data_IF_669234971748
#
_entry.id   IF_669234971748
#
_cell.length_a   1.000
_cell.length_b   1.000
_cell.length_c   1.000
_cell.angle_alpha   90.00
_cell.angle_beta   90.00
_cell.angle_gamma   90.00
#
_symmetry.space_group_name_H-M   'P 1'
#
loop_
_entity.id
_entity.type
_entity.pdbx_description
1 polymer ?
#
# COMPACT_ATOMS: atom_id res chain seq x y z
N UNK A 1 -7.78 13.59 53.42
CA UNK A 1 -8.96 13.45 53.76
C UNK A 1 -9.56 13.38 51.97
N UNK A 2 -8.57 12.62 51.12
CA UNK A 2 -10.06 11.40 50.29
C UNK A 2 -10.85 12.15 49.86
N UNK A 3 -10.73 11.10 48.41
CA UNK A 3 -10.72 10.08 47.06
C UNK A 3 -10.83 10.41 46.34
N UNK A 4 -10.61 10.32 44.89
CA UNK A 4 -10.75 8.79 44.25
C UNK A 4 -11.35 9.01 43.06
N UNK A 5 -10.70 8.87 41.86
CA UNK A 5 -11.02 8.19 40.64
C UNK A 5 -12.16 8.25 39.44
N UNK A 6 -12.82 7.88 38.61
CA UNK A 6 -13.62 8.00 37.74
C UNK A 6 -13.51 6.55 37.35
N UNK A 7 -15.18 6.44 36.97
CA UNK A 7 -15.26 5.17 36.14
C UNK A 7 -15.58 5.18 34.42
N UNK A 8 -14.81 4.56 34.05
CA UNK A 8 -14.31 4.40 32.33
C UNK A 8 -16.04 3.56 32.27
N UNK A 9 -16.39 3.67 30.88
CA UNK A 9 -17.43 2.96 29.70
C UNK A 9 -16.82 2.29 29.21
N UNK A 10 -16.01 1.01 29.36
CA UNK A 10 -16.30 0.33 27.75
C UNK A 10 -17.10 -0.19 27.09
N UNK A 11 -16.92 0.37 25.60
CA UNK A 11 -18.07 -0.01 24.62
C UNK A 11 -16.99 -1.39 24.25
N UNK A 12 -17.64 -2.20 24.59
CA UNK A 12 -17.46 -3.87 23.77
C UNK A 12 -18.72 -4.11 22.85
N UNK A 13 -18.58 -3.76 21.13
CA UNK A 13 -19.05 -4.01 20.38
C UNK A 13 -18.81 -5.43 19.74
N UNK A 14 -19.68 -6.51 20.09
CA UNK A 14 -19.50 -7.70 19.59
C UNK A 14 -20.63 -7.83 19.05
N UNK A 15 -20.47 -7.44 17.37
CA UNK A 15 -21.68 -8.06 16.05
C UNK A 15 -21.25 -9.10 15.33
N UNK A 16 -22.37 -10.25 16.03
CA UNK A 16 -22.34 -11.84 15.45
C UNK A 16 -23.62 -11.02 14.27
N UNK A 17 -23.25 -11.56 12.28
CA UNK A 17 -24.10 -11.34 11.50
C UNK A 17 -25.56 -12.40 11.69
N UNK A 18 -26.24 -12.12 11.92
CA UNK A 18 -27.99 -13.29 11.81
C UNK A 18 -28.57 -12.65 10.13
N UNK A 19 -28.25 -13.49 8.84
CA UNK A 19 -28.80 -13.34 7.78
C UNK A 19 -29.99 -14.19 7.73
N UNK A 20 -30.88 -13.41 8.32
CA UNK A 20 -32.30 -13.30 7.60
C UNK A 20 -32.65 -13.28 6.30
N UNK A 21 -33.16 -14.39 5.87
CA UNK A 21 -34.03 -14.88 4.60
C UNK A 21 -34.95 -14.67 4.64
N UNK A 22 -35.83 -13.43 4.08
CA UNK A 22 -37.38 -13.58 3.89
C UNK A 22 -37.62 -14.70 2.93
N UNK A 23 -38.81 -15.36 3.23
CA UNK A 23 -39.52 -16.10 1.79
C UNK A 23 -41.16 -15.68 2.33
N UNK A 24 -41.07 -15.37 0.78
CA UNK A 24 -42.75 -15.50 1.49
C UNK A 24 -43.61 -16.79 1.22
N UNK A 25 -44.45 -17.13 1.62
CA UNK A 25 -45.33 -18.21 1.61
C UNK A 25 -46.89 -17.45 0.85
N UNK A 26 -46.64 -18.06 -0.24
CA UNK A 26 -48.02 -17.75 -1.02
C UNK A 26 -48.74 -19.07 -0.81
N UNK A 27 -50.18 -19.18 0.07
CA UNK A 27 -50.88 -20.53 0.84
C UNK A 27 -51.58 -20.90 -0.71
N UNK A 28 -51.91 -22.45 -0.78
CA UNK A 28 -52.71 -22.93 -2.06
C UNK A 28 -53.06 -24.25 -1.41
N UNK A 29 -54.08 -24.35 -1.12
CA UNK A 29 -54.91 -25.41 -0.54
C UNK A 29 -55.89 -26.11 -1.11
N UNK A 30 -55.31 -27.51 -1.24
CA UNK A 30 -56.06 -28.86 -1.14
C UNK A 30 -56.58 -29.12 -2.62
N UNK A 31 -56.79 -30.13 -3.07
CA UNK A 31 -57.11 -32.06 -2.32
C UNK A 31 -56.53 -32.77 -3.54
N UNK A 32 -56.38 -34.06 -3.14
CA UNK A 32 -56.59 -35.52 -4.22
C UNK A 32 -55.50 -36.34 -3.32
N UNK A 33 -56.37 -37.24 -2.65
CA UNK A 33 -55.98 -38.52 -2.05
C UNK A 33 -55.77 -39.45 -2.70
N UNK A 34 -54.77 -39.96 -2.55
CA UNK A 34 -54.00 -42.16 -3.09
C UNK A 34 -52.57 -41.86 -3.26
N UNK A 35 -52.22 -42.65 -1.83
CA UNK A 35 -51.05 -44.08 -2.18
C UNK A 35 -49.93 -43.98 -1.26
N UNK A 36 -50.42 -44.80 -0.02
CA UNK A 36 -49.46 -45.23 1.09
C UNK A 36 -48.18 -45.89 0.46
N UNK A 37 -46.75 -45.12 0.43
CA UNK A 37 -45.54 -46.07 0.50
C UNK A 37 -44.21 -45.18 1.17
N UNK A 38 -44.36 -45.79 2.48
CA UNK A 38 -43.68 -44.49 3.37
C UNK A 38 -42.27 -44.04 3.34
N UNK A 39 -41.79 -43.10 3.31
CA UNK A 39 -40.76 -42.19 3.36
C UNK A 39 -40.56 -42.01 5.14
N UNK A 40 -39.64 -42.98 5.55
CA UNK A 40 -39.13 -42.54 7.00
C UNK A 40 -37.78 -42.48 6.64
N UNK A 41 -36.94 -41.20 6.60
CA UNK A 41 -35.58 -41.65 6.29
C UNK A 41 -35.20 -39.67 6.33
N UNK A 42 -36.27 -39.02 7.40
CA UNK A 42 -35.35 -37.50 8.28
C UNK A 42 -35.06 -37.76 9.13
N UNK A 43 -34.02 -37.30 10.18
CA UNK A 43 -33.33 -36.60 11.34
C UNK A 43 -32.20 -37.99 11.85
N UNK A 44 -31.20 -37.88 11.15
CA UNK A 44 -29.95 -38.39 11.59
C UNK A 44 -29.51 -36.94 10.94
N UNK A 45 -29.47 -35.44 11.27
CA UNK A 45 -27.97 -34.41 10.68
C UNK A 45 -27.43 -34.60 11.92
N UNK A 46 -26.25 -35.94 12.16
CA UNK A 46 -25.04 -35.35 12.41
C UNK A 46 -24.67 -34.01 11.86
N UNK A 47 -24.42 -33.19 13.13
CA UNK A 47 -23.42 -32.27 12.88
C UNK A 47 -22.16 -32.39 12.40
N UNK A 48 -22.04 -32.25 11.29
CA UNK A 48 -20.58 -32.47 10.80
C UNK A 48 -19.96 -30.81 10.78
N UNK A 49 -19.19 -30.40 11.29
CA UNK A 49 -18.78 -28.63 11.58
C UNK A 49 -17.97 -28.69 9.82
N UNK A 50 -17.52 -27.82 10.00
CA UNK A 50 -16.92 -26.72 8.57
C UNK A 50 -15.41 -27.98 9.07
N UNK A 51 -15.18 -29.07 8.57
CA UNK A 51 -14.00 -29.73 8.00
C UNK A 51 -12.45 -28.28 7.14
N UNK A 52 -12.34 -27.74 8.17
CA UNK A 52 -11.25 -26.90 7.40
C UNK A 52 -10.19 -28.06 6.42
N UNK A 53 -10.58 -27.84 5.28
CA UNK A 53 -9.70 -28.49 3.84
C UNK A 53 -8.33 -27.92 4.24
N UNK A 54 -7.32 -28.20 4.97
CA UNK A 54 -5.83 -28.01 4.84
C UNK A 54 -5.80 -28.92 3.60
N UNK A 55 -5.48 -28.66 2.59
CA UNK A 55 -4.67 -29.51 1.36
C UNK A 55 -3.36 -29.80 1.79
N UNK A 56 -3.46 -30.59 2.63
CA UNK A 56 -2.22 -31.25 3.33
C UNK A 56 -1.13 -31.20 1.83
N UNK A 57 0.14 -30.85 2.00
CA UNK A 57 0.76 -31.02 0.98
C UNK A 57 1.24 -32.53 0.50
N UNK A 58 1.76 -32.96 -0.54
CA UNK A 58 2.10 -34.84 -1.06
C UNK A 58 3.42 -34.87 -0.05
N UNK A 59 4.46 -34.04 -0.06
CA UNK A 59 6.03 -33.87 0.15
C UNK A 59 6.47 -33.42 1.67
N UNK A 60 6.74 -33.78 2.17
CA UNK A 60 7.39 -32.88 3.53
C UNK A 60 7.96 -31.34 3.22
N UNK A 61 7.66 -30.57 4.33
CA UNK A 61 7.61 -29.02 3.57
C UNK A 61 9.12 -28.91 3.47
N UNK A 62 10.13 -29.51 3.82
CA UNK A 62 11.46 -29.81 3.55
C UNK A 62 11.79 -29.35 2.05
N UNK A 63 11.39 -30.75 1.43
CA UNK A 63 11.42 -30.43 0.03
C UNK A 63 11.11 -29.71 -0.71
N UNK A 64 10.07 -28.58 -0.53
CA UNK A 64 9.66 -27.68 -1.05
C UNK A 64 10.53 -26.47 -0.44
N UNK A 65 11.21 -26.44 0.48
CA UNK A 65 12.00 -25.24 0.81
C UNK A 65 12.75 -24.89 -0.23
N UNK A 66 12.76 -23.16 -0.49
CA UNK A 66 13.11 -22.59 -1.62
C UNK A 66 14.45 -22.56 -1.37
N UNK A 67 15.60 -22.50 -2.48
CA UNK A 67 17.11 -22.62 -2.64
C UNK A 67 17.52 -20.89 -2.68
N UNK A 68 17.40 -20.05 -1.47
CA UNK A 68 17.39 -18.61 -1.65
C UNK A 68 19.28 -18.38 -1.25
N UNK A 69 20.13 -19.43 -1.52
CA UNK A 69 21.78 -19.08 -0.89
C UNK A 69 22.26 -17.86 -2.05
N UNK A 70 21.31 -17.25 -3.07
CA UNK A 70 22.36 -15.92 -3.48
C UNK A 70 21.06 -15.22 -3.76
N UNK A 71 20.64 -14.86 -2.59
CA UNK A 71 19.52 -14.24 -2.72
C UNK A 71 19.49 -12.79 -1.31
N UNK A 72 19.52 -11.33 -1.76
CA UNK A 72 19.23 -11.02 -1.14
C UNK A 72 18.22 -9.75 -0.92
N UNK A 73 17.16 -10.02 -0.83
CA UNK A 73 15.78 -9.86 0.09
C UNK A 73 15.56 -10.20 0.93
N UNK A 74 14.64 -9.17 1.97
CA UNK A 74 14.07 -9.32 3.41
C UNK A 74 13.71 -10.41 3.51
N UNK A 75 12.74 -10.69 2.63
CA UNK A 75 12.07 -12.30 2.19
C UNK A 75 13.31 -13.45 2.94
N UNK A 76 14.09 -13.83 1.43
CA UNK A 76 14.91 -14.33 2.01
C UNK A 76 15.78 -14.29 3.58
N UNK A 77 16.47 -13.16 3.72
CA UNK A 77 16.73 -12.42 5.34
C UNK A 77 16.41 -13.50 6.50
N UNK A 78 15.14 -13.55 6.29
CA UNK A 78 14.06 -14.13 7.91
C UNK A 78 13.79 -15.25 7.62
N UNK A 79 13.23 -16.08 6.49
CA UNK A 79 12.45 -17.16 6.09
C UNK A 79 13.75 -17.97 6.64
N UNK A 80 13.06 -19.35 7.21
CA UNK A 80 13.85 -20.21 7.69
C UNK A 80 13.35 -21.75 7.61
N UNK A 81 13.78 -22.80 7.67
CA UNK A 81 12.83 -23.98 7.55
C UNK A 81 11.99 -24.25 8.69
N UNK A 82 12.32 -23.78 9.84
CA UNK A 82 11.27 -24.03 10.49
C UNK A 82 9.68 -23.23 10.24
N UNK A 83 9.99 -21.58 10.46
CA UNK A 83 9.59 -21.01 10.06
C UNK A 83 8.42 -21.41 8.58
N UNK A 84 9.16 -22.27 7.82
CA UNK A 84 8.45 -22.66 5.95
C UNK A 84 7.50 -23.55 6.40
N UNK A 85 8.30 -24.62 7.57
CA UNK A 85 7.32 -25.82 8.02
C UNK A 85 6.32 -26.24 8.97
N UNK A 86 6.07 -24.49 9.30
CA UNK A 86 5.07 -23.89 10.19
C UNK A 86 3.85 -23.36 9.31
N UNK A 87 4.56 -22.89 8.30
CA UNK A 87 3.58 -22.12 7.35
C UNK A 87 2.83 -22.71 6.47
N UNK A 88 3.85 -23.28 5.62
CA UNK A 88 3.73 -24.08 4.12
C UNK A 88 2.41 -24.44 3.56
N UNK A 89 1.69 -25.09 4.82
CA UNK A 89 0.44 -25.63 4.88
C UNK A 89 -0.60 -24.93 5.45
N UNK A 90 -0.49 -23.55 5.49
CA UNK A 90 -1.58 -23.03 6.26
C UNK A 90 -2.04 -21.82 4.86
N UNK A 91 -3.34 -21.85 4.51
CA UNK A 91 -3.92 -21.17 3.83
C UNK A 91 -4.80 -19.99 4.40
N UNK A 92 -4.71 -18.38 3.57
CA UNK A 92 -5.79 -17.20 3.83
C UNK A 92 -7.41 -17.91 3.77
N UNK A 93 -8.67 -17.02 4.14
CA UNK A 93 -10.14 -17.16 4.08
C UNK A 93 -10.10 -17.79 2.93
N UNK A 94 -9.53 -17.41 1.53
CA UNK A 94 -9.06 -16.53 0.11
C UNK A 94 -8.36 -17.47 -0.31
N UNK A 95 -7.96 -18.65 0.04
CA UNK A 95 -7.10 -19.51 -0.23
C UNK A 95 -5.70 -19.10 -0.42
N UNK A 96 -4.92 -18.06 -0.25
CA UNK A 96 -3.95 -17.85 -0.67
C UNK A 96 -2.88 -17.87 0.26
N UNK A 97 -2.00 -18.59 -0.34
CA UNK A 97 -0.60 -19.52 0.27
C UNK A 97 0.64 -18.80 1.00
N UNK A 98 1.43 -19.57 1.43
CA UNK A 98 2.97 -18.95 1.77
C UNK A 98 3.46 -18.84 0.91
N UNK A 99 3.53 -19.86 -0.31
CA UNK A 99 4.52 -19.50 -1.58
C UNK A 99 4.35 -18.73 -2.47
N UNK A 100 2.91 -18.32 -2.58
CA UNK A 100 2.21 -17.52 -3.49
C UNK A 100 2.90 -15.89 -2.61
N UNK A 101 3.22 -16.07 -1.54
CA UNK A 101 3.26 -14.71 -0.67
C UNK A 101 4.83 -14.49 -1.38
N UNK A 102 5.71 -15.57 -1.09
CA UNK A 102 7.26 -15.30 -1.06
C UNK A 102 7.61 -15.77 -2.76
N UNK A 103 7.14 -15.77 -3.33
CA UNK A 103 7.37 -16.36 -5.18
C UNK A 103 8.14 -15.45 -5.72
N UNK A 104 7.87 -14.52 -5.81
CA UNK A 104 8.41 -12.91 -6.14
C UNK A 104 9.70 -12.82 -5.70
N UNK A 105 9.84 -13.16 -4.53
CA UNK A 105 11.84 -12.92 -3.73
C UNK A 105 12.37 -14.44 -3.80
N UNK A 106 10.92 -15.29 -4.39
CA UNK A 106 12.40 -16.44 -4.80
C UNK A 106 13.00 -16.21 -6.12
N UNK A 107 11.89 -15.71 -7.34
CA UNK A 107 12.09 -15.46 -8.73
C UNK A 107 13.26 -14.12 -8.72
N UNK A 108 12.93 -13.42 -8.03
CA UNK A 108 14.45 -12.47 -7.75
C UNK A 108 15.21 -12.61 -7.16
N UNK A 109 16.39 -12.75 -7.06
CA UNK A 109 17.47 -12.91 -5.95
C UNK A 109 18.14 -11.53 -5.41
N UNK A 110 17.52 -10.44 -6.10
CA UNK A 110 18.01 -9.22 -5.91
C UNK A 110 17.35 -8.12 -6.67
N UNK A 111 18.04 -7.24 -6.53
CA UNK A 111 17.38 -5.28 -7.79
C UNK A 111 18.63 -5.27 -7.96
N UNK A 112 19.05 -4.37 -8.91
CA UNK A 112 20.40 -3.73 -9.24
C UNK A 112 20.73 -2.47 -8.12
N UNK A 113 19.35 -1.66 -7.99
CA UNK A 113 19.74 -0.54 -7.34
C UNK A 113 19.05 -0.45 -6.09
N UNK A 114 18.57 -1.52 -5.34
CA UNK A 114 17.78 -1.83 -3.90
C UNK A 114 17.85 -3.03 -3.32
N UNK A 115 17.83 -2.78 -2.15
CA UNK A 115 17.47 -4.11 -0.88
C UNK A 115 15.93 -4.32 -1.10
N UNK A 116 15.23 -5.28 -1.82
CA UNK A 116 13.84 -5.48 -2.14
C UNK A 116 13.30 -6.16 -0.85
N UNK A 117 11.73 -6.22 -0.82
CA UNK A 117 10.89 -7.16 0.28
C UNK A 117 11.22 -8.34 -0.11
N UNK A 118 10.84 -8.95 -1.27
CA UNK A 118 11.03 -9.78 -1.43
C UNK A 118 9.26 -10.96 -1.22
N UNK A 119 8.51 -10.17 -0.99
CA UNK A 119 7.15 -10.82 -0.71
C UNK A 119 6.19 -9.73 -0.73
N UNK A 120 4.58 -10.41 -1.19
CA UNK A 120 3.64 -9.43 -1.04
C UNK A 120 2.28 -10.65 -0.79
N UNK A 121 1.71 -9.57 0.29
CA UNK A 121 -0.04 -10.12 0.60
C UNK A 121 -0.82 -10.21 -0.78
N UNK A 122 -1.53 -11.35 -1.07
CA UNK A 122 -2.89 -11.40 -1.35
C UNK A 122 -4.13 -11.15 -1.10
N UNK A 123 -4.16 -10.85 0.38
CA UNK A 123 -5.24 -10.07 0.95
C UNK A 123 -4.95 -9.54 2.37
N UNK A 124 -6.03 -8.96 2.91
CA UNK A 124 -5.86 -8.80 4.22
C UNK A 124 -5.43 -9.29 5.19
N UNK A 125 -5.90 -10.75 5.52
CA UNK A 125 -5.54 -11.86 6.16
C UNK A 125 -4.37 -12.54 5.87
N UNK A 126 -3.90 -12.38 4.88
CA UNK A 126 -2.20 -12.56 4.77
C UNK A 126 -1.06 -12.17 5.63
N UNK A 127 -1.34 -10.85 6.34
CA UNK A 127 -0.93 -10.53 7.37
C UNK A 127 -0.72 -10.96 8.45
N UNK A 128 -1.58 -11.58 8.86
CA UNK A 128 -2.28 -11.96 10.02
C UNK A 128 -1.64 -13.76 10.36
N UNK A 129 -1.90 -14.61 9.45
CA UNK A 129 -1.91 -16.05 8.82
C UNK A 129 -0.82 -16.47 8.68
N UNK A 130 -0.10 -15.42 7.94
CA UNK A 130 1.56 -15.70 8.19
C UNK A 130 2.82 -14.82 8.67
N UNK A 131 1.62 -14.38 9.79
CA UNK A 131 2.64 -13.18 10.64
C UNK A 131 4.31 -13.39 10.86
N UNK A 132 4.31 -14.34 11.35
CA UNK A 132 5.25 -15.47 11.77
C UNK A 132 6.89 -15.11 10.97
N UNK A 133 6.36 -14.64 9.71
CA UNK A 133 7.27 -14.15 8.70
C UNK A 133 7.28 -12.45 8.32
N UNK A 134 5.71 -12.30 7.73
CA UNK A 134 5.63 -10.86 7.78
C UNK A 134 6.14 -10.13 8.30
N UNK A 135 5.98 -10.45 9.98
CA UNK A 135 6.77 -9.13 11.29
C UNK A 135 8.20 -9.19 11.03
N UNK A 136 8.85 -9.95 10.77
CA UNK A 136 10.40 -10.02 10.81
C UNK A 136 10.72 -9.53 9.88
N UNK A 137 9.93 -9.69 8.36
CA UNK A 137 10.47 -8.93 7.22
C UNK A 137 9.41 -7.41 7.41
N UNK A 138 8.97 -7.15 8.18
CA UNK A 138 8.33 -5.72 8.46
C UNK A 138 9.16 -4.90 8.91
N UNK A 139 10.25 -5.47 9.94
CA UNK A 139 10.57 -4.97 11.35
C UNK A 139 11.96 -5.06 10.34
N UNK A 140 12.35 -5.69 9.87
CA UNK A 140 13.85 -5.39 8.62
C UNK A 140 13.82 -4.25 7.95
N UNK A 141 12.59 -4.33 6.93
CA UNK A 141 12.29 -3.23 5.61
C UNK A 141 11.92 -1.75 6.57
N UNK A 142 11.19 -1.59 7.93
CA UNK A 142 10.73 -0.33 8.51
C UNK A 142 11.79 -0.13 9.78
N UNK A 143 13.07 -0.74 9.29
CA UNK A 143 14.17 -0.16 10.01
C UNK A 143 13.98 -0.38 11.79
N UNK A 144 13.54 -1.25 12.45
CA UNK A 144 13.02 -1.85 13.93
C UNK A 144 11.63 -1.32 14.69
N UNK A 145 10.88 -1.26 13.44
CA UNK A 145 9.22 -0.82 13.47
C UNK A 145 8.91 -2.46 14.06
N UNK A 146 8.88 -2.40 14.99
CA UNK A 146 8.34 -3.84 15.17
C UNK A 146 6.61 -4.18 15.85
N UNK A 147 6.08 -4.77 14.75
CA UNK A 147 4.38 -4.79 14.43
C UNK A 147 3.86 -5.64 15.41
N UNK A 148 4.77 -6.29 16.47
CA UNK A 148 4.48 -7.06 17.76
C UNK A 148 3.88 -6.35 18.80
N UNK A 149 4.94 -5.35 19.05
CA UNK A 149 5.10 -4.66 20.21
C UNK A 149 4.52 -3.11 20.00
N UNK A 150 4.34 -2.54 18.54
CA UNK A 150 4.60 -1.74 18.45
C UNK A 150 2.79 -0.84 17.41
N UNK A 151 2.10 0.14 17.46
CA UNK A 151 1.23 0.79 17.00
C UNK A 151 1.36 1.88 16.45
N UNK A 152 0.98 2.45 14.99
CA UNK A 152 1.11 2.86 14.33
C UNK A 152 0.10 3.92 13.99
N UNK A 153 0.72 5.41 14.38
CA UNK A 153 -0.01 6.50 14.17
C UNK A 153 -0.03 7.37 12.83
N UNK A 154 -1.56 7.47 12.58
CA UNK A 154 -2.02 8.23 11.87
C UNK A 154 -2.61 9.75 11.94
N UNK A 155 -1.70 10.42 10.81
CA UNK A 155 -2.18 11.79 10.97
C UNK A 155 -2.02 12.47 9.55
N UNK A 156 -3.56 13.26 9.42
CA UNK A 156 -3.49 14.08 8.39
C UNK A 156 -4.22 15.21 8.24
N UNK A 157 -3.54 15.72 9.66
CA UNK A 157 -3.54 17.23 9.35
C UNK A 157 -2.58 18.23 9.10
N UNK A 158 -2.78 18.37 7.87
CA UNK A 158 -1.95 19.08 7.02
C UNK A 158 -1.73 20.75 7.61
N UNK A 159 -2.52 21.16 8.58
CA UNK A 159 -2.23 22.58 9.27
C UNK A 159 -0.86 22.69 10.32
N UNK A 160 -1.26 21.12 10.64
CA UNK A 160 0.61 20.54 11.69
C UNK A 160 1.86 21.07 10.75
N UNK A 161 2.10 21.33 9.32
CA UNK A 161 3.25 21.62 8.63
C UNK A 161 3.73 22.78 8.82
N UNK A 162 5.29 22.82 8.91
CA UNK A 162 5.70 23.95 9.28
C UNK A 162 6.61 24.18 8.31
N UNK A 163 6.68 25.13 6.99
CA UNK A 163 7.32 25.82 5.94
C UNK A 163 6.97 25.02 5.26
N UNK A 164 7.29 23.78 3.94
CA UNK A 164 6.81 23.23 2.67
C UNK A 164 6.94 24.65 1.88
N UNK A 165 8.01 25.52 1.47
CA UNK A 165 7.85 25.61 0.47
C UNK A 165 9.19 26.19 0.25
N UNK A 166 9.78 25.14 -0.89
CA UNK A 166 11.31 25.02 -1.04
C UNK A 166 11.90 26.26 -2.00
N UNK A 167 12.84 26.49 -2.43
CA UNK A 167 13.67 27.25 -3.94
C UNK A 167 13.17 26.67 -4.72
N UNK A 168 12.34 27.15 -5.57
CA UNK A 168 12.04 26.84 -6.84
C UNK A 168 13.49 26.64 -8.26
N UNK A 169 14.40 27.75 -7.80
CA UNK A 169 15.87 27.53 -8.49
C UNK A 169 16.21 25.85 -8.32
N UNK A 170 16.01 25.28 -7.24
CA UNK A 170 16.33 23.97 -7.23
C UNK A 170 15.12 22.69 -7.25
N UNK A 171 13.99 23.17 -6.52
CA UNK A 171 12.75 22.01 -6.44
C UNK A 171 12.24 22.02 -7.72
N UNK A 172 12.05 21.60 -9.01
CA UNK A 172 11.44 21.59 -9.95
C UNK A 172 9.51 21.01 -9.79
N UNK A 173 9.38 20.13 -9.26
CA UNK A 173 8.10 20.06 -8.56
C UNK A 173 7.93 19.19 -7.03
N UNK A 174 7.10 19.06 -6.75
CA UNK A 174 6.78 18.45 -5.73
C UNK A 174 5.44 17.33 -5.65
N UNK A 175 5.47 16.20 -5.12
CA UNK A 175 4.64 15.19 -5.10
C UNK A 175 4.38 14.34 -3.65
N UNK A 176 3.48 14.45 -3.19
CA UNK A 176 2.66 13.01 -2.38
C UNK A 176 2.12 12.20 -2.40
N UNK A 177 2.35 10.74 -2.23
CA UNK A 177 1.51 9.69 -3.15
C UNK A 177 1.16 9.03 -1.62
N UNK A 178 -0.27 8.25 -1.94
CA UNK A 178 -0.37 7.04 -1.05
C UNK A 178 -0.58 6.13 -1.92
N UNK A 179 -1.26 4.68 -1.16
CA UNK A 179 -2.11 3.61 -1.60
C UNK A 179 -3.06 3.76 -0.85
N UNK A 180 -4.25 2.93 -1.05
CA UNK A 180 -5.44 2.43 0.48
C UNK A 180 -5.76 1.14 -0.90
N UNK A 181 -6.53 0.56 -0.34
CA UNK A 181 -7.27 -1.16 -0.44
C UNK A 181 -8.12 -1.16 0.02
N UNK A 182 -9.55 -1.34 -0.39
CA UNK A 182 -10.89 -1.84 -0.33
C UNK A 182 -11.08 -3.11 0.17
N UNK A 183 -11.55 -3.34 1.97
CA UNK A 183 -11.84 -3.89 2.53
C UNK A 183 -12.67 -5.26 2.26
N UNK A 184 -12.48 -6.47 2.35
CA UNK A 184 -13.28 -7.72 1.75
C UNK A 184 -13.03 -8.01 0.34
N UNK A 185 -12.07 -7.28 -0.33
CA UNK A 185 -11.47 -7.33 -1.92
C UNK A 185 -10.24 -8.41 -1.91
N UNK A 186 -10.09 -9.08 -2.44
CA UNK A 186 -7.98 -9.59 -2.22
C UNK A 186 -7.27 -8.50 -3.23
N UNK A 187 -6.16 -8.33 -2.55
CA UNK A 187 -5.13 -7.54 -3.23
C UNK A 187 -4.84 -8.19 -5.00
N UNK A 188 -4.49 -7.26 -5.03
CA UNK A 188 -3.80 -7.21 -6.91
C UNK A 188 -3.29 -8.78 -7.24
N UNK A 189 -2.22 -9.33 -6.61
CA UNK A 189 -1.60 -10.53 -5.95
C UNK A 189 -2.93 -11.91 -6.69
N UNK A 190 -3.40 -11.68 -5.89
CA UNK A 190 -4.68 -12.61 -5.75
C UNK A 190 -6.08 -12.56 -6.46
N UNK A 191 -5.92 -11.21 -6.95
CA UNK A 191 -7.71 -10.70 -7.47
C UNK A 191 -8.36 -11.35 -8.08
N UNK A 192 -9.54 -12.04 -7.92
CA UNK A 192 -9.66 -12.40 -9.94
C UNK A 192 -10.24 -11.40 -10.75
N UNK A 193 -10.80 -11.71 -11.97
CA UNK A 193 -11.00 -10.36 -12.49
C UNK A 193 -12.41 -9.57 -12.25
N UNK A 194 -13.38 -10.64 -11.53
CA UNK A 194 -14.73 -10.31 -10.60
C UNK A 194 -14.36 -8.81 -9.44
N UNK A 195 -13.63 -9.50 -8.70
CA UNK A 195 -13.32 -8.70 -7.39
C UNK A 195 -12.35 -7.67 -7.93
N UNK A 196 -11.96 -7.32 -9.18
CA UNK A 196 -11.30 -5.72 -9.80
C UNK A 196 -11.50 -5.36 -9.94
N UNK A 197 -13.13 -5.46 -11.19
CA UNK A 197 -14.03 -5.29 -11.58
C UNK A 197 -14.72 -4.10 -10.60
N UNK A 198 -14.62 -5.01 -9.32
CA UNK A 198 -15.76 -4.18 -8.10
C UNK A 198 -14.69 -3.08 -7.54
N UNK A 199 -13.35 -3.47 -7.24
CA UNK A 199 -12.69 -2.40 -7.30
C UNK A 199 -12.92 -1.04 -7.55
N UNK A 200 -12.60 -1.53 -9.47
CA UNK A 200 -12.80 -0.07 -10.28
C UNK A 200 -14.25 0.62 -10.18
N UNK A 201 -15.30 -0.23 -9.85
CA UNK A 201 -16.75 0.17 -10.11
C UNK A 201 -16.81 1.15 -8.46
N UNK A 202 -16.37 0.15 -7.35
CA UNK A 202 -16.06 1.11 -6.30
C UNK A 202 -15.55 2.48 -5.88
N UNK A 203 -14.43 2.74 -6.89
CA UNK A 203 -13.57 3.62 -6.63
C UNK A 203 -13.87 4.55 -7.34
N UNK A 204 -14.26 4.59 -8.56
CA UNK A 204 -14.64 5.13 -10.25
C UNK A 204 -16.25 6.01 -9.43
N UNK A 205 -16.83 5.06 -8.61
CA UNK A 205 -17.99 5.63 -8.09
C UNK A 205 -18.21 6.94 -6.88
N UNK A 206 -17.08 6.53 -6.41
CA UNK A 206 -16.80 7.64 -5.03
C UNK A 206 -15.93 8.89 -5.87
N UNK A 207 -15.41 8.28 -6.56
CA UNK A 207 -14.25 9.85 -7.49
C UNK A 207 -15.08 10.67 -8.33
N UNK A 208 -16.10 10.06 -8.65
CA UNK A 208 -17.45 10.52 -9.75
C UNK A 208 -18.26 11.57 -8.76
N UNK A 209 -17.73 11.69 -7.24
CA UNK A 209 -18.83 12.04 -6.24
C UNK A 209 -17.71 13.55 -5.57
N UNK A 210 -17.01 13.32 -6.15
CA UNK A 210 -15.63 14.74 -5.74
C UNK A 210 -16.13 15.85 -6.57
N UNK A 211 -16.42 17.46 -6.10
CA UNK A 211 -16.53 18.04 -6.40
C UNK A 211 -15.37 19.42 -6.12
N UNK A 212 -16.02 20.73 -6.78
CA UNK A 212 -15.21 21.92 -6.59
C UNK A 212 -13.64 21.47 -7.37
N UNK A 213 -12.53 21.91 -6.67
CA UNK A 213 -11.20 21.79 -6.94
C UNK A 213 -10.59 20.33 -6.93
N UNK A 214 -11.82 19.26 -6.46
CA UNK A 214 -11.21 17.75 -6.66
C UNK A 214 -12.13 17.00 -7.81
N UNK A 215 -13.25 18.06 -8.88
CA UNK A 215 -13.97 17.45 -9.80
C UNK A 215 -13.05 17.05 -10.54
N UNK A 216 -13.34 15.58 -11.52
CA UNK A 216 -12.65 15.48 -11.93
C UNK A 216 -13.10 14.03 -13.07
N UNK A 217 -12.44 13.72 -13.74
CA UNK A 217 -12.91 12.44 -15.22
C UNK A 217 -11.96 10.92 -15.22
N UNK A 218 -12.66 10.26 -14.56
CA UNK A 218 -12.49 8.68 -14.68
C UNK A 218 -11.53 8.61 -16.41
N UNK A 219 -11.02 7.93 -16.43
CA UNK A 219 -10.34 7.05 -17.84
C UNK A 219 -10.29 5.46 -17.39
N UNK A 220 -10.39 5.07 -18.16
CA UNK A 220 -10.67 3.26 -18.32
C UNK A 220 -9.10 3.53 -19.25
N UNK A 221 -8.34 2.18 -19.31
CA UNK A 221 -7.15 2.09 -20.19
C UNK A 221 -7.60 1.55 -21.00
N UNK A 222 -8.56 0.44 -20.78
CA UNK A 222 -9.06 -0.37 -22.39
C UNK A 222 -10.16 0.48 -23.28
N UNK A 223 -10.54 2.05 -23.08
CA UNK A 223 -11.27 2.58 -23.87
C UNK A 223 -10.38 3.96 -24.02
N UNK A 224 -9.29 3.94 -23.77
CA UNK A 224 -8.30 5.05 -23.69
C UNK A 224 -8.24 5.71 -25.45
N UNK A 225 -8.49 6.47 -26.36
CA UNK A 225 -7.82 6.85 -27.40
C UNK A 225 -6.41 6.87 -27.02
N UNK A 226 -5.46 7.16 -27.98
CA UNK A 226 -4.31 6.94 -28.93
C UNK A 226 -4.02 8.15 -27.81
N UNK A 227 -4.61 9.45 -28.26
CA UNK A 227 -4.59 10.71 -27.88
C UNK A 227 -4.49 11.13 -26.61
N UNK A 228 -5.43 10.28 -26.05
CA UNK A 228 -5.54 10.38 -24.17
C UNK A 228 -4.09 9.55 -23.84
N UNK A 229 -3.70 8.62 -24.45
CA UNK A 229 -3.10 8.06 -23.83
C UNK A 229 -1.42 8.83 -23.97
N UNK A 230 -0.93 8.96 -25.07
CA UNK A 230 0.02 10.28 -25.15
C UNK A 230 -0.01 11.31 -24.34
N UNK A 231 -0.81 11.67 -24.28
CA UNK A 231 -1.08 13.18 -23.35
C UNK A 231 -1.02 12.77 -22.13
N UNK A 232 -1.43 11.89 -21.31
CA UNK A 232 -1.34 11.32 -20.07
C UNK A 232 -0.19 10.75 -19.87
N UNK A 233 0.56 10.17 -20.67
CA UNK A 233 2.25 10.12 -20.86
C UNK A 233 3.28 11.13 -20.85
N UNK A 234 2.82 12.04 -21.94
CA UNK A 234 3.60 13.66 -21.84
C UNK A 234 3.32 14.11 -20.52
N UNK A 235 2.58 14.09 -20.19
CA UNK A 235 2.60 14.76 -18.57
C UNK A 235 2.66 13.73 -17.47
N UNK A 236 3.18 13.01 -17.16
CA UNK A 236 4.02 11.84 -16.72
C UNK A 236 2.76 11.71 -15.95
N UNK A 237 1.58 11.40 -15.90
CA UNK A 237 0.17 10.47 -15.30
C UNK A 237 0.21 9.25 -15.35
N UNK A 238 0.46 8.57 -16.88
CA UNK A 238 -0.18 7.71 -17.34
C UNK A 238 0.63 6.60 -16.63
N UNK A 239 0.43 5.60 -16.01
CA UNK A 239 1.44 4.20 -15.93
C UNK A 239 1.22 2.86 -16.83
N UNK A 240 1.72 2.14 -16.90
CA UNK A 240 2.32 1.54 -18.29
C UNK A 240 1.95 -0.08 -17.95
N UNK A 241 1.78 -1.17 -18.77
CA UNK A 241 1.74 -2.82 -18.22
C UNK A 241 3.01 -2.87 -17.39
N UNK A 242 2.74 -3.16 -15.77
CA UNK A 242 4.19 -4.04 -15.49
C UNK A 242 4.80 -4.24 -16.11
N UNK A 243 6.02 -4.03 -16.46
CA UNK A 243 6.97 -4.77 -16.72
C UNK A 243 8.28 -5.80 -15.81
N UNK A 244 8.24 -4.72 -14.66
CA UNK A 244 8.69 -5.25 -13.97
C UNK A 244 9.22 -6.65 -12.90
N UNK A 245 10.40 -7.05 -13.05
CA UNK A 245 10.17 -9.09 -12.52
C UNK A 245 9.42 -9.00 -11.17
N UNK A 246 9.68 -7.95 -10.77
CA UNK A 246 9.02 -7.94 -8.99
C UNK A 246 7.46 -8.13 -9.28
N UNK A 247 6.92 -6.91 -10.04
CA UNK A 247 5.24 -7.12 -10.24
C UNK A 247 4.52 -8.20 -11.13
N UNK A 248 5.82 -8.93 -12.07
CA UNK A 248 4.99 -9.97 -12.91
C UNK A 248 5.39 -11.22 -11.85
N UNK A 249 6.29 -11.53 -11.36
CA UNK A 249 6.07 -12.64 -10.84
C UNK A 249 5.63 -12.79 -9.60
N UNK A 250 4.97 -11.78 -9.21
CA UNK A 250 3.70 -11.54 -7.87
C UNK A 250 2.40 -11.78 -8.25
N UNK A 251 2.39 -11.76 -9.92
CA UNK A 251 0.67 -12.23 -10.70
C UNK A 251 0.42 -10.90 -10.37
N UNK A 252 0.79 -9.88 -10.44
CA UNK A 252 0.00 -8.27 -10.52
C UNK A 252 -0.30 -7.86 -12.35
N UNK A 253 0.35 -8.36 -13.11
CA UNK A 253 -0.09 -8.08 -14.38
C UNK A 253 -1.26 -8.50 -15.22
N UNK A 254 -1.60 -9.54 -14.28
CA UNK A 254 -2.50 -10.62 -15.14
C UNK A 254 -3.90 -9.73 -15.61
N UNK A 255 -4.49 -10.30 -16.88
CA UNK A 255 -6.26 -10.01 -17.37
C UNK A 255 -5.27 -7.94 -18.08
N UNK A 256 -4.08 -7.55 -18.18
CA UNK A 256 -3.87 -5.89 -18.18
C UNK A 256 -4.67 -5.82 -20.30
N UNK A 257 -5.72 -5.38 -20.17
CA UNK A 257 -5.84 -3.80 -18.94
C UNK A 257 -6.53 -3.99 -18.32
N UNK A 258 -7.60 -4.93 -17.79
CA UNK A 258 -8.89 -5.28 -17.97
C UNK A 258 -9.35 -4.40 -16.24
N UNK A 259 -10.10 -3.79 -16.41
CA UNK A 259 -10.41 -2.93 -14.52
C UNK A 259 -9.37 -2.31 -14.35
N UNK A 260 -8.21 -1.53 -15.35
CA UNK A 260 -7.76 -0.63 -14.67
C UNK A 260 -7.62 0.81 -15.78
N UNK A 261 -7.50 1.89 -14.44
CA UNK A 261 -7.67 3.15 -14.98
C UNK A 261 -7.30 3.95 -14.64
N UNK A 262 -7.32 5.39 -14.61
CA UNK A 262 -6.53 6.71 -13.86
C UNK A 262 -7.61 7.49 -14.12
N UNK A 263 -7.92 8.00 -13.34
CA UNK A 263 -8.75 9.42 -12.61
C UNK A 263 -7.54 10.55 -12.30
N UNK A 264 -8.31 11.94 -12.36
CA UNK A 264 -7.55 12.98 -12.29
C UNK A 264 -8.49 14.16 -12.30
N UNK A 265 -8.21 15.02 -11.13
CA UNK A 265 -9.46 16.35 -11.54
C UNK A 265 -8.85 16.83 -13.00
N UNK A 266 -9.22 18.30 -13.25
CA UNK A 266 -9.50 19.04 -14.03
C UNK A 266 -8.22 19.61 -14.08
N UNK A 267 -7.46 20.02 -13.21
CA UNK A 267 -6.49 20.84 -12.66
C UNK A 267 -5.10 19.73 -12.47
N UNK A 268 -5.26 18.88 -12.93
CA UNK A 268 -4.01 17.30 -12.89
C UNK A 268 -2.75 17.69 -12.18
N UNK A 269 -4.02 18.09 -10.87
CA UNK A 269 -2.91 18.36 -9.52
C UNK A 269 -3.32 17.35 -8.37
N UNK A 270 -4.34 16.30 -8.83
CA UNK A 270 -5.13 15.31 -8.09
C UNK A 270 -5.15 14.12 -8.71
N UNK A 271 -4.27 12.39 -8.79
CA UNK A 271 -4.85 11.53 -9.42
C UNK A 271 -5.09 10.65 -8.65
N UNK A 272 -5.41 9.61 -8.98
CA UNK A 272 -6.14 8.66 -8.75
C UNK A 272 -5.69 7.37 -9.60
N UNK A 273 -4.64 6.47 -9.66
CA UNK A 273 -4.55 5.50 -10.26
C UNK A 273 -5.21 4.18 -9.51
N UNK A 274 -6.21 3.30 -10.48
CA UNK A 274 -7.06 2.18 -10.03
C UNK A 274 -6.29 0.96 -10.63
N UNK A 275 -6.33 -0.13 -9.81
CA UNK A 275 -5.69 -1.65 -10.33
C UNK A 275 -4.58 -1.59 -10.78
N UNK A 276 -3.53 -0.39 -10.61
CA UNK A 276 -2.40 -0.84 -11.06
C UNK A 276 -1.31 -2.14 -9.59
N UNK A 277 -0.48 -1.60 -8.80
CA UNK A 277 0.18 -2.00 -8.18
C UNK A 277 -0.39 -2.76 -6.65
N UNK A 278 -1.81 -1.77 -6.03
CA UNK A 278 -2.72 -1.63 -5.44
C UNK A 278 -3.67 -1.26 -5.58
N UNK A 279 -5.14 -1.42 -5.02
CA UNK A 279 -6.09 -1.02 -5.37
C UNK A 279 -6.64 0.69 -5.87
N UNK A 280 -5.98 1.15 -4.90
CA UNK A 280 -5.88 2.86 -5.84
C UNK A 280 -4.64 3.40 -5.11
N UNK A 281 -3.70 4.21 -5.98
CA UNK A 281 -2.89 5.08 -5.89
C UNK A 281 -2.96 6.64 -5.69
N UNK A 282 -3.70 7.01 -4.95
CA UNK A 282 -4.08 8.56 -4.27
C UNK A 282 -3.05 9.65 -4.62
N UNK A 283 -2.71 10.78 -5.00
CA UNK A 283 -1.28 11.50 -5.80
C UNK A 283 -2.05 12.60 -5.68
N UNK A 284 -1.40 13.67 -4.93
CA UNK A 284 -1.19 15.04 -5.26
C UNK A 284 -0.23 15.59 -5.83
N UNK A 285 0.16 16.48 -6.37
CA UNK A 285 1.30 17.03 -7.07
C UNK A 285 0.80 17.84 -7.66
N UNK A 286 2.14 19.08 -8.11
CA UNK A 286 2.24 20.23 -9.01
C UNK A 286 3.80 20.34 -9.29
N UNK A 287 3.71 21.71 -10.30
CA UNK A 287 5.27 22.20 -10.60
C UNK A 287 5.77 23.05 -9.30
N UNK A 288 6.64 23.27 -8.86
CA UNK A 288 7.56 23.97 -8.09
C UNK A 288 7.71 23.52 -6.82
N UNK A 289 7.98 24.22 -5.76
CA UNK A 289 7.99 23.99 -4.67
C UNK A 289 6.88 23.79 -3.42
N UNK A 290 6.12 24.36 -3.50
CA UNK A 290 4.83 23.99 -2.81
C UNK A 290 4.21 22.87 -2.00
N UNK A 291 5.12 22.05 -1.18
CA UNK A 291 4.56 21.15 -0.39
C UNK A 291 3.70 21.08 0.39
N UNK A 292 3.53 21.76 0.97
CA UNK A 292 3.00 22.38 1.80
C UNK A 292 1.17 22.32 1.51
N UNK A 293 1.15 23.15 0.21
CA UNK A 293 -0.56 23.17 -0.67
C UNK A 293 -0.71 21.80 -1.13
N UNK A 294 0.25 21.07 -1.54
CA UNK A 294 0.25 19.79 -2.06
C UNK A 294 -0.28 18.87 -0.90
N UNK A 295 0.18 18.95 -0.01
CA UNK A 295 -0.03 18.28 1.52
C UNK A 295 -1.35 18.90 2.04
N UNK A 296 -2.11 19.85 1.75
CA UNK A 296 -3.44 19.96 2.17
C UNK A 296 -3.77 19.80 0.72
N UNK A 297 -4.20 19.47 -0.30
CA UNK A 297 -4.56 19.01 -1.50
C UNK A 297 -5.07 17.56 -0.85
N UNK A 298 -3.71 16.89 -0.73
CA UNK A 298 -3.66 14.91 -0.17
C UNK A 298 -4.75 15.12 0.97
N UNK A 299 -4.63 15.77 1.92
CA UNK A 299 -5.32 15.24 3.14
C UNK A 299 -6.97 15.45 3.13
N UNK A 300 -7.14 16.58 2.26
CA UNK A 300 -8.18 17.42 1.56
C UNK A 300 -8.95 15.85 0.60
N UNK A 301 -8.39 15.82 -0.26
CA UNK A 301 -8.73 14.53 -0.88
C UNK A 301 -8.86 13.38 -0.81
N UNK A 302 -8.04 12.95 0.37
CA UNK A 302 -8.12 11.61 0.71
C UNK A 302 -8.70 11.38 1.56
N UNK A 303 -9.29 12.32 2.76
CA UNK A 303 -10.68 12.44 3.45
C UNK A 303 -12.17 12.37 2.99
N UNK A 304 -11.92 12.90 2.06
CA UNK A 304 -13.05 12.92 0.66
C UNK A 304 -13.26 11.42 -0.08
N UNK A 305 -12.38 11.06 -0.20
CA UNK A 305 -12.86 9.64 -1.23
C UNK A 305 -13.01 9.07 0.11
N UNK A 306 -12.24 8.49 1.38
CA UNK A 306 -13.19 7.57 2.36
C UNK A 306 -14.31 8.20 2.66
N UNK A 307 -14.76 8.96 2.78
CA UNK A 307 -16.10 9.62 3.44
C UNK A 307 -16.99 9.01 2.14
N UNK A 308 -16.77 8.85 0.99
CA UNK A 308 -17.48 9.00 -0.53
C UNK A 308 -17.28 7.16 -0.22
N UNK A 309 -16.27 6.37 0.17
CA UNK A 309 -16.26 5.30 -0.26
C UNK A 309 -17.42 4.54 0.96
N UNK A 310 -17.12 4.94 2.37
CA UNK A 310 -17.63 4.87 3.19
C UNK A 310 -19.19 4.84 3.15
N UNK A 311 -19.94 5.94 3.04
CA UNK A 311 -21.28 6.32 2.43
C UNK A 311 -21.75 5.21 1.73
N UNK A 312 -20.85 4.27 0.87
CA UNK A 312 -21.46 3.16 -0.18
C UNK A 312 -21.27 2.16 0.72
N UNK A 313 -20.96 1.64 2.03
CA UNK A 313 -20.63 0.94 2.71
C UNK A 313 -19.77 0.31 2.69
N UNK A 314 -18.19 0.60 2.04
CA UNK A 314 -17.10 0.24 1.93
C UNK A 314 -15.83 0.97 3.07
N UNK A 315 -15.01 0.21 3.25
CA UNK A 315 -13.65 0.10 4.29
C UNK A 315 -12.63 -0.03 3.59
N UNK A 316 -11.77 1.11 4.22
CA UNK A 316 -10.04 0.64 3.91
C UNK A 316 -9.91 -0.26 4.80
N UNK A 317 -8.80 -1.34 4.11
CA UNK A 317 -8.23 -2.18 5.11
C UNK A 317 -7.27 -1.35 6.10
N UNK A 318 -7.38 -1.34 7.41
CA UNK A 318 -6.82 -0.67 8.07
C UNK A 318 -6.79 -1.09 9.55
N UNK A 319 -5.59 -1.34 10.67
CA UNK A 319 -5.78 -1.86 11.48
C UNK A 319 -4.50 -1.09 12.43
N UNK A 320 -4.10 -1.42 13.98
CA UNK A 320 -3.70 -0.26 14.67
C UNK A 320 -2.39 -0.60 14.58
N UNK A 321 -2.39 -1.84 14.63
CA UNK A 321 -0.55 -2.22 14.65
C UNK A 321 0.35 -2.32 13.21
N UNK A 322 -0.22 -2.14 12.02
CA UNK A 322 0.17 -1.99 10.57
C UNK A 322 -0.55 -0.69 10.06
N UNK A 323 -1.41 0.00 10.64
CA UNK A 323 -2.38 1.28 9.93
C UNK A 323 -2.74 0.34 8.56
N UNK A 324 -2.60 1.73 7.49
CA UNK A 324 -3.12 0.83 6.19
C UNK A 324 -2.46 -0.11 5.34
N UNK A 325 -3.09 -1.23 5.21
CA UNK A 325 -2.60 -1.99 4.56
C UNK A 325 -2.94 -1.99 2.90
N UNK A 326 -1.62 -2.71 2.41
CA UNK A 326 -1.26 -2.48 1.13
C UNK A 326 -0.51 -3.90 0.78
N UNK A 327 -0.42 -4.01 -0.94
CA UNK A 327 -0.08 -5.83 -0.93
C UNK A 327 1.86 -5.70 -0.85
N UNK A 328 2.48 -4.26 -0.88
CA UNK A 328 3.91 -5.02 -0.66
C UNK A 328 3.86 -4.20 0.96
N UNK A 329 4.60 -5.49 1.58
CA UNK A 329 4.77 -4.95 3.22
C UNK A 329 5.72 -3.65 3.02
N UNK A 330 6.65 -3.04 2.82
CA UNK A 330 7.12 -1.76 2.58
C UNK A 330 6.07 -0.22 2.40
N UNK A 331 4.98 -0.61 1.40
CA UNK A 331 3.93 0.27 1.64
C UNK A 331 2.88 0.41 2.92
N UNK A 332 3.64 -0.60 4.19
CA UNK A 332 2.16 -0.29 5.19
C UNK A 332 2.73 1.03 6.14
N UNK A 333 1.56 1.35 6.68
CA UNK A 333 1.39 2.02 7.74
C UNK A 333 0.78 3.18 7.05
N UNK A 334 1.65 4.50 6.35
CA UNK A 334 0.94 5.83 5.86
C UNK A 334 0.41 5.14 4.26
N UNK A 335 1.71 4.33 3.65
CA UNK A 335 1.63 4.05 2.50
C UNK A 335 2.56 5.06 2.08
N UNK A 336 2.90 6.32 2.80
CA UNK A 336 3.03 7.72 2.49
C UNK A 336 4.81 8.06 1.89
N UNK A 337 4.58 8.14 0.23
CA UNK A 337 5.54 8.90 -0.41
C UNK A 337 5.56 10.00 -0.53
N UNK A 338 5.94 11.23 -0.19
CA UNK A 338 6.73 12.45 -0.10
C UNK A 338 7.75 12.67 -0.50
N UNK A 339 7.78 13.57 -1.76
CA UNK A 339 8.94 13.34 -2.48
C UNK A 339 9.34 15.27 -3.36
N UNK A 340 10.54 14.97 -3.96
CA UNK A 340 10.94 16.06 -4.91
C UNK A 340 11.49 16.27 -6.05
N UNK A 341 11.23 16.53 -7.30
CA UNK A 341 12.48 16.53 -8.25
C UNK A 341 13.04 17.86 -8.04
N UNK A 342 14.31 17.23 -7.59
CA UNK A 342 15.77 18.38 -7.47
C UNK A 342 16.55 18.08 -8.09
N UNK A 343 16.95 19.65 -8.12
CA UNK A 343 18.58 19.78 -9.09
C UNK A 343 20.18 19.44 -8.09
N UNK A 344 20.36 18.77 -7.78
CA UNK A 344 21.91 18.42 -7.16
C UNK A 344 23.13 18.73 -7.69
N UNK A 345 23.50 19.72 -8.77
CA UNK A 345 24.88 19.12 -9.67
C UNK A 345 25.70 18.85 -8.87
N UNK A 346 26.11 19.47 -7.87
CA UNK A 346 27.50 19.86 -7.02
C UNK A 346 27.37 18.51 -5.94
N UNK A 347 26.52 18.58 -5.04
CA UNK A 347 26.16 17.29 -4.25
C UNK A 347 26.25 16.27 -4.63
N UNK A 348 25.52 15.93 -5.85
CA UNK A 348 25.40 14.32 -6.55
C UNK A 348 27.06 13.80 -6.71
N UNK A 349 27.64 14.70 -7.16
CA UNK A 349 29.25 14.50 -6.83
C UNK A 349 30.25 13.90 -5.53
N UNK A 350 29.60 14.46 -4.44
CA UNK A 350 30.12 14.45 -3.06
C UNK A 350 30.07 13.52 -2.68
N UNK A 351 30.72 12.65 -2.26
CA UNK A 351 30.71 11.36 -1.82
C UNK A 351 30.30 10.79 -0.45
N UNK A 352 30.05 12.02 0.42
CA UNK A 352 29.01 11.86 1.48
C UNK A 352 27.45 11.96 0.94
N UNK A 353 26.96 12.43 0.08
CA UNK A 353 25.37 12.59 -0.67
C UNK A 353 24.94 11.20 0.27
N UNK A 354 25.21 9.88 -0.16
CA UNK A 354 25.02 8.61 0.76
C UNK A 354 24.71 8.62 2.13
N UNK A 355 25.35 9.28 2.87
CA UNK A 355 25.51 9.05 4.47
C UNK A 355 24.71 10.57 4.85
N UNK A 356 24.53 11.38 4.20
CA UNK A 356 23.64 12.62 4.31
C UNK A 356 22.13 11.90 4.27
N UNK A 357 21.90 11.41 2.96
CA UNK A 357 20.42 10.77 2.79
C UNK A 357 19.93 9.59 3.92
N UNK A 358 21.33 8.95 4.11
CA UNK A 358 20.70 8.12 5.10
C UNK A 358 20.62 8.41 6.36
N UNK A 359 20.92 9.68 6.96
CA UNK A 359 21.14 10.21 8.39
C UNK A 359 19.71 10.99 8.32
N UNK A 360 19.45 11.62 7.50
CA UNK A 360 18.22 12.30 7.15
C UNK A 360 17.05 11.18 6.97
N UNK A 361 17.14 9.95 6.67
CA UNK A 361 16.12 8.95 6.26
C UNK A 361 15.04 9.43 4.91
N UNK A 362 16.33 9.80 4.02
CA UNK A 362 15.96 9.77 2.36
C UNK A 362 16.49 8.60 1.45
N UNK A 363 15.37 8.75 0.51
CA UNK A 363 15.90 7.93 -0.67
C UNK A 363 15.88 8.69 -2.02
N UNK A 364 16.69 8.33 -2.92
CA UNK A 364 17.10 8.76 -3.72
C UNK A 364 17.21 7.93 -4.73
N UNK A 365 15.70 8.69 -5.75
CA UNK A 365 15.78 7.22 -6.99
C UNK A 365 16.04 8.30 -8.49
N UNK A 366 15.64 7.41 -9.97
CA UNK A 366 16.25 8.29 -10.85
C UNK A 366 14.78 9.42 -11.31
N UNK A 367 15.09 10.21 -12.27
CA UNK A 367 14.03 11.18 -12.54
C UNK A 367 12.60 10.41 -13.04
N UNK A 368 12.88 9.43 -13.59
CA UNK A 368 11.24 8.26 -14.09
C UNK A 368 10.48 7.37 -12.90
N UNK A 369 11.49 7.50 -11.56
CA UNK A 369 11.29 6.36 -10.68
C UNK A 369 11.80 5.67 -10.57
N UNK A 370 11.94 4.12 -10.06
CA UNK A 370 12.43 3.03 -9.26
C UNK A 370 13.29 2.42 -10.32
N UNK A 371 12.89 2.85 -11.84
CA UNK A 371 13.51 1.95 -12.54
C UNK A 371 14.42 2.66 -13.29
N UNK A 372 14.52 3.68 -13.50
CA UNK A 372 15.14 4.86 -13.96
C UNK A 372 16.54 5.43 -13.30
N UNK A 373 17.59 6.01 -14.31
CA UNK A 373 18.69 6.93 -14.41
C UNK A 373 18.23 8.17 -14.22
N UNK A 374 19.13 8.78 -13.17
CA UNK A 374 19.00 10.16 -13.20
C UNK A 374 19.39 10.77 -14.49
N UNK A 375 18.84 11.70 -14.98
CA UNK A 375 18.75 12.74 -16.02
C UNK A 375 19.33 13.90 -15.49
N UNK A 376 20.12 14.68 -16.19
CA UNK A 376 20.64 16.04 -16.11
C UNK A 376 20.73 16.58 -14.71
N UNK A 377 21.21 15.58 -13.75
CA UNK A 377 21.52 15.90 -12.33
C UNK A 377 20.26 15.86 -11.63
N UNK A 378 19.43 15.96 -12.13
CA UNK A 378 17.76 16.01 -11.53
C UNK A 378 17.83 14.55 -10.53
N UNK A 379 16.88 14.78 -9.55
CA UNK A 379 16.56 13.50 -8.62
C UNK A 379 15.42 13.26 -8.03
N UNK A 380 14.96 11.79 -7.70
CA UNK A 380 13.65 12.21 -7.35
C UNK A 380 14.27 11.68 -5.80
N UNK A 381 14.38 12.56 -4.86
CA UNK A 381 14.27 12.43 -3.19
C UNK A 381 12.79 12.41 -2.59
N UNK A 382 12.79 11.23 -1.71
CA UNK A 382 11.55 11.30 -0.62
C UNK A 382 11.88 10.32 0.44
N UNK A 383 10.90 10.40 1.20
CA UNK A 383 11.21 9.92 2.75
C UNK A 383 11.32 7.96 2.26
N UNK A 384 12.17 7.57 3.01
CA UNK A 384 12.50 6.44 3.23
C UNK A 384 11.22 5.45 4.32
N UNK A 385 11.07 5.68 5.24
CA UNK A 385 10.71 5.47 6.20
C UNK A 385 8.67 5.32 5.80
N UNK A 386 7.76 4.23 5.69
CA UNK A 386 6.79 4.57 5.68
C UNK A 386 5.82 4.19 7.43
N UNK A 387 6.16 3.28 7.76
CA UNK A 387 5.50 2.91 9.36
C UNK A 387 5.95 3.73 10.17
N UNK A 388 5.54 3.32 11.54
CA UNK A 388 6.01 3.52 12.87
C UNK A 388 5.91 5.15 12.66
N UNK A 389 5.89 6.49 11.90
CA UNK A 389 5.79 7.44 11.65
C UNK A 389 4.23 8.08 11.14
N UNK A 390 3.65 9.26 11.47
CA UNK A 390 2.72 9.60 10.87
C UNK A 390 2.55 10.48 9.50
N UNK A 391 1.76 10.40 8.75
CA UNK A 391 1.92 11.58 7.61
C UNK A 391 2.23 12.75 7.89
N UNK A 392 2.06 13.35 8.85
CA UNK A 392 2.40 14.78 9.10
C UNK A 392 3.95 14.69 9.38
N UNK A 393 4.35 13.47 10.14
CA UNK A 393 5.89 13.37 10.74
C UNK A 393 6.41 13.26 9.04
N UNK A 394 5.92 12.15 8.35
CA UNK A 394 7.00 12.10 7.42
C UNK A 394 7.16 13.03 6.57
N UNK A 395 5.93 13.89 6.21
CA UNK A 395 5.92 15.68 5.16
C UNK A 395 7.18 16.44 5.98
N UNK A 396 7.19 16.52 6.94
CA UNK A 396 7.78 17.30 7.98
C UNK A 396 9.36 17.12 7.68
N UNK A 397 9.55 15.25 7.73
CA UNK A 397 10.73 15.12 7.86
C UNK A 397 11.51 15.28 6.25
N UNK A 398 11.17 15.12 5.19
CA UNK A 398 10.66 15.55 3.78
C UNK A 398 11.23 17.54 3.46
N UNK A 399 10.32 18.10 4.45
CA UNK A 399 10.29 19.39 4.30
C UNK A 399 12.25 20.12 4.85
N UNK A 400 12.01 19.02 5.82
CA UNK A 400 13.47 19.98 6.83
C UNK A 400 14.81 18.90 5.78
N UNK A 401 14.77 17.72 5.66
CA UNK A 401 15.68 17.03 4.62
C UNK A 401 16.25 17.79 3.09
N UNK A 402 14.80 17.78 2.62
CA UNK A 402 15.18 18.96 1.22
C UNK A 402 15.97 20.42 1.63
N UNK A 403 15.15 21.05 2.49
CA UNK A 403 16.15 22.00 2.94
C UNK A 403 17.25 22.01 2.95
N UNK A 404 17.62 21.21 4.14
CA UNK A 404 19.74 20.82 4.11
C UNK A 404 20.14 20.38 2.61
N UNK A 405 19.29 19.28 1.93
CA UNK A 405 20.26 19.19 0.74
C UNK A 405 20.48 21.02 -0.40
N UNK A 406 19.54 21.34 -0.37
CA UNK A 406 19.23 23.15 -0.90
C UNK A 406 20.66 23.85 -0.31
N UNK A 407 21.04 23.77 0.95
CA UNK A 407 21.92 24.34 2.07
C UNK A 407 23.32 23.84 1.48
N UNK A 408 23.16 22.32 1.60
CA UNK A 408 24.41 21.70 0.72
C UNK A 408 25.32 22.39 -0.18
N UNK A 409 24.14 22.41 -1.14
CA UNK A 409 24.18 22.72 -2.68
C UNK A 409 24.75 24.16 -2.84
N UNK A 410 24.11 25.18 -1.84
CA UNK A 410 24.44 26.63 -2.05
C UNK A 410 25.43 26.74 -1.38
N UNK A 411 26.15 25.75 -0.86
CA UNK A 411 27.34 25.98 0.17
C UNK A 411 28.34 25.54 -0.91
N UNK A 412 28.13 24.21 -1.60
CA UNK A 412 29.25 23.50 -2.58
C UNK A 412 28.71 24.83 -4.11
N UNK A 413 28.23 25.48 -4.28
CA UNK A 413 28.21 26.63 -5.28
C UNK A 413 28.78 27.78 -5.10
N UNK A 414 29.48 27.69 -3.71
CA UNK A 414 30.34 28.93 -3.37
C UNK A 414 31.89 28.69 -2.81
N UNK A 415 32.22 27.12 -3.13
CA UNK A 415 33.33 26.37 -2.89
C UNK A 415 33.19 26.36 -0.86
N UNK A 416 32.06 26.29 -0.82
CA UNK A 416 32.19 25.78 0.84
C UNK A 416 32.00 24.41 0.97
N UNK A 417 32.68 24.35 2.34
CA UNK A 417 32.72 22.85 3.00
C UNK A 417 31.08 22.26 3.68
N UNK A 418 30.59 21.05 3.44
CA UNK A 418 29.16 20.83 4.18
C UNK A 418 29.47 19.77 4.92
N UNK A 419 28.50 19.71 6.38
CA UNK A 419 28.33 18.23 6.83
C UNK A 419 27.87 17.57 7.18
N UNK A 420 27.99 16.57 6.98
CA UNK A 420 27.27 15.38 7.24
C UNK A 420 26.11 15.84 8.50
N UNK A 421 24.80 15.57 8.71
CA UNK A 421 24.10 15.79 9.52
C UNK A 421 23.93 14.39 10.67
N UNK A 422 23.65 14.92 11.71
CA UNK A 422 23.22 14.02 12.89
C UNK A 422 22.23 13.37 12.47
N UNK A 423 22.28 11.82 12.50
CA UNK A 423 20.78 10.71 12.08
C UNK A 423 19.94 11.09 12.71
N UNK A 424 18.57 11.44 12.62
CA UNK A 424 17.24 11.55 12.95
C UNK A 424 17.06 10.39 13.77
N UNK A 425 16.46 10.43 14.99
CA UNK A 425 16.11 9.85 15.91
C UNK A 425 15.38 9.03 15.35
N UNK A 426 15.71 7.44 15.54
CA UNK A 426 14.57 6.86 15.31
C UNK A 426 13.42 6.69 16.71
N UNK A 427 12.19 6.96 16.83
CA UNK A 427 11.23 6.71 17.23
C UNK A 427 11.51 5.19 17.83
N UNK A 428 11.98 5.73 19.35
CA UNK A 428 12.29 4.51 20.33
C UNK A 428 10.95 4.34 20.99
N UNK A 429 9.80 3.61 20.31
CA UNK A 429 8.28 3.44 20.89
C UNK A 429 8.29 2.55 22.49
#
# INVERSE_FOLDING_TARGET
>A
VHGDTPHGGTMSSTFARALSARRSAALLAAVGAASSLGAGFLFSRDSVGPSERTKRRLYPPSAEYPDLRKHNNCMASNLTPAIYARLCDKVTPAGWTLDQCIQTGVDNPGHPFIKTVGMVAGDEESYEVFAELFDPVIEERHNGYNPRTMKHPTDLEARKIKGGHFDERYVLSSRVRTGRSIRGLSLPPACSRAERREVEKVTAEALNGLTGELAGKYYRLSEMTDKEQEQLIEDHFLFDKPVSPLLTAAGMARDWPDARGIWHNHEKTFLVWINEEDHTRVISMEKGGNMKRVFERFCQGLKEVERLILERGWEFMWNERLGYILTCPSNLGTGLRAGVHIKLPLLSKDHRLSKILENLRLQKRGTGGVDTAATGNIFDISNLDRLGKSEVELVQLVIDGVNYLIDCERRLERGQDIRIPAPVSQSRG
#
